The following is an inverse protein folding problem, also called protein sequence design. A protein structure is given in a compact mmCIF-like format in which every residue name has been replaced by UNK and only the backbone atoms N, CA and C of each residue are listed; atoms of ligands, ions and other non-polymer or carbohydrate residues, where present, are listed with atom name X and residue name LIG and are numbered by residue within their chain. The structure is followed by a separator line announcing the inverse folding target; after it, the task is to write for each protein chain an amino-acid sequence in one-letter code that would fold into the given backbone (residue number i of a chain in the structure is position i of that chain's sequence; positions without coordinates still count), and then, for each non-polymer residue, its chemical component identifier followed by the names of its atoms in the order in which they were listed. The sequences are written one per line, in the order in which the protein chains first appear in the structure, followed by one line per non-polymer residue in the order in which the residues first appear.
data_IF_813229760282
#
_entry.id   IF_813229760282
#
_cell.length_a   1.000
_cell.length_b   1.000
_cell.length_c   1.000
_cell.angle_alpha   90.00
_cell.angle_beta   90.00
_cell.angle_gamma   90.00
#
_symmetry.space_group_name_H-M   'P 1'
#
loop_
_entity.id
_entity.type
_entity.pdbx_description
1 polymer ?
#
# COMPACT_ATOMS: atom_id res chain seq x y z
N UNK A 1 19.68 25.62 -25.49
CA UNK A 1 20.57 24.86 -25.48
C UNK A 1 21.88 25.50 -25.43
N UNK A 2 23.16 24.89 -25.78
CA UNK A 2 24.07 25.81 -26.35
C UNK A 2 25.49 25.47 -27.26
N UNK A 3 25.36 26.90 -27.97
CA UNK A 3 25.75 26.79 -29.14
C UNK A 3 27.49 26.98 -29.21
N UNK A 4 27.99 26.53 -29.82
CA UNK A 4 29.82 26.39 -29.77
C UNK A 4 30.36 26.72 -31.56
N UNK A 5 30.88 27.87 -31.35
CA UNK A 5 31.64 28.17 -32.89
C UNK A 5 33.13 27.48 -32.93
N UNK A 6 33.59 26.81 -33.96
CA UNK A 6 34.96 26.32 -33.59
C UNK A 6 35.71 27.15 -34.89
N UNK A 7 37.32 26.97 -34.52
CA UNK A 7 38.14 27.47 -35.38
C UNK A 7 38.19 27.54 -36.76
N UNK A 8 37.23 26.70 -37.53
CA UNK A 8 37.24 25.79 -38.72
C UNK A 8 35.66 26.44 -39.38
N UNK A 9 35.01 27.57 -38.16
CA UNK A 9 34.13 28.01 -38.90
C UNK A 9 32.49 26.84 -38.51
N UNK A 10 32.56 25.77 -37.75
CA UNK A 10 31.71 24.56 -37.86
C UNK A 10 30.79 24.86 -36.42
N UNK A 11 29.59 24.98 -36.49
CA UNK A 11 28.99 25.27 -35.35
C UNK A 11 28.02 23.65 -34.55
N UNK A 12 28.61 23.77 -33.14
CA UNK A 12 27.64 22.46 -32.68
C UNK A 12 26.36 22.91 -31.55
N UNK A 13 25.26 22.42 -31.83
CA UNK A 13 24.09 22.68 -31.00
C UNK A 13 24.06 21.52 -30.16
N UNK A 14 23.74 21.97 -28.64
CA UNK A 14 23.24 21.28 -27.60
C UNK A 14 22.13 21.16 -27.30
N UNK A 15 20.99 20.74 -27.44
CA UNK A 15 19.65 21.38 -26.87
C UNK A 15 20.18 21.27 -25.26
N UNK A 16 19.05 21.73 -24.62
CA UNK A 16 19.30 21.60 -23.04
C UNK A 16 18.43 20.06 -23.05
N UNK A 17 18.87 18.98 -22.08
CA UNK A 17 17.95 17.78 -21.25
C UNK A 17 16.82 18.06 -21.38
N UNK A 18 16.11 17.20 -22.02
CA UNK A 18 14.33 16.99 -22.34
C UNK A 18 13.62 18.17 -23.19
N UNK A 19 14.48 18.94 -23.83
CA UNK A 19 13.69 19.80 -24.75
C UNK A 19 13.76 19.46 -25.59
N UNK A 20 12.25 19.58 -25.90
CA UNK A 20 11.39 19.48 -27.76
C UNK A 20 11.11 21.09 -27.94
N UNK A 21 11.28 20.87 -29.60
CA UNK A 21 10.39 22.47 -30.29
C UNK A 21 11.80 22.78 -30.30
N UNK A 22 11.29 24.44 -30.77
CA UNK A 22 12.19 25.15 -31.97
C UNK A 22 13.03 25.94 -30.38
N UNK A 23 14.65 26.02 -30.98
CA UNK A 23 15.24 26.83 -30.61
C UNK A 23 15.64 28.00 -31.76
N UNK A 24 16.78 29.03 -31.13
CA UNK A 24 17.22 29.86 -32.15
C UNK A 24 18.71 30.04 -31.96
N UNK A 25 19.79 29.97 -32.70
CA UNK A 25 21.09 30.83 -32.37
C UNK A 25 21.22 31.88 -33.61
N UNK A 26 21.98 32.78 -32.85
CA UNK A 26 22.33 34.10 -33.34
C UNK A 26 23.82 34.12 -33.61
N UNK A 27 24.47 33.73 -34.49
CA UNK A 27 26.05 34.02 -35.24
C UNK A 27 25.78 35.19 -35.61
N UNK A 28 26.74 36.16 -35.33
CA UNK A 28 27.68 37.28 -35.67
C UNK A 28 28.94 36.53 -36.41
N UNK A 29 29.74 37.41 -37.38
CA UNK A 29 31.19 37.02 -37.71
C UNK A 29 31.20 38.14 -37.96
N UNK A 30 32.75 39.21 -37.88
CA UNK A 30 32.82 40.28 -38.23
C UNK A 30 35.00 39.57 -39.04
N UNK A 31 35.05 40.69 -40.11
CA UNK A 31 36.06 40.41 -40.92
C UNK A 31 37.30 41.12 -40.48
N UNK A 32 38.90 41.43 -40.82
CA UNK A 32 39.46 41.97 -40.35
C UNK A 32 39.37 43.66 -40.73
N UNK A 33 38.57 44.24 -40.99
CA UNK A 33 38.63 45.54 -41.36
C UNK A 33 37.45 45.88 -40.36
N UNK A 34 36.39 44.96 -39.42
CA UNK A 34 35.65 45.40 -38.64
C UNK A 34 33.88 45.60 -39.37
N UNK A 35 33.55 45.07 -40.36
CA UNK A 35 32.32 44.80 -40.83
C UNK A 35 31.66 43.16 -40.68
N UNK A 36 30.41 43.31 -39.68
CA UNK A 36 30.23 42.39 -39.45
C UNK A 36 28.31 41.71 -40.44
N UNK A 37 28.47 40.52 -40.38
CA UNK A 37 27.29 39.84 -40.71
C UNK A 37 26.30 39.31 -39.54
N UNK A 38 25.09 39.20 -39.36
CA UNK A 38 24.51 38.27 -38.47
C UNK A 38 23.30 37.54 -39.07
N UNK A 39 23.62 36.27 -38.68
CA UNK A 39 22.47 35.23 -39.20
C UNK A 39 21.88 34.66 -38.17
N UNK A 40 20.25 34.56 -37.83
CA UNK A 40 19.65 33.71 -37.20
C UNK A 40 19.20 32.22 -37.52
N UNK A 41 20.17 31.37 -36.93
CA UNK A 41 19.97 29.31 -37.04
C UNK A 41 18.53 29.34 -36.20
N UNK A 42 17.38 28.74 -37.26
CA UNK A 42 16.22 27.89 -37.01
C UNK A 42 16.83 26.50 -35.98
N UNK A 43 16.38 26.04 -35.15
CA UNK A 43 16.84 24.46 -34.72
C UNK A 43 15.79 24.04 -34.38
N UNK A 44 15.21 23.26 -34.87
CA UNK A 44 14.04 22.14 -34.50
C UNK A 44 14.56 20.64 -33.88
N UNK A 45 14.33 20.61 -32.60
CA UNK A 45 14.84 19.77 -31.60
C UNK A 45 13.66 18.93 -31.68
N UNK A 46 13.81 17.68 -32.57
CA UNK A 46 12.58 16.33 -32.11
C UNK A 46 12.97 15.75 -31.08
N UNK A 47 11.67 15.62 -30.44
CA UNK A 47 11.83 13.96 -29.00
C UNK A 47 12.47 12.59 -29.84
N UNK A 48 13.38 12.32 -28.54
CA UNK A 48 13.72 11.03 -28.78
C UNK A 48 13.35 9.99 -27.32
N UNK A 49 12.51 9.22 -27.72
CA UNK A 49 10.94 8.66 -26.43
C UNK A 49 12.45 8.12 -25.10
N UNK A 50 12.46 8.22 -24.29
CA UNK A 50 12.88 8.03 -22.98
C UNK A 50 11.57 7.20 -22.14
N UNK A 51 12.15 6.27 -21.69
CA UNK A 51 11.18 4.99 -21.18
C UNK A 51 10.79 5.26 -19.54
N UNK A 52 9.55 4.64 -19.39
CA UNK A 52 9.16 5.32 -17.72
C UNK A 52 10.37 5.15 -16.98
N UNK A 53 10.10 5.54 -15.76
CA UNK A 53 11.10 5.80 -14.49
C UNK A 53 10.40 5.27 -13.24
N UNK A 54 10.92 4.43 -12.83
CA UNK A 54 9.57 3.87 -11.29
C UNK A 54 10.47 3.91 -10.34
N UNK A 55 10.33 4.89 -9.36
CA UNK A 55 10.89 5.28 -8.02
C UNK A 55 10.25 4.59 -6.62
N UNK A 56 11.24 4.02 -5.81
CA UNK A 56 10.76 3.51 -4.48
C UNK A 56 9.99 4.76 -3.80
N UNK A 57 9.15 4.80 -2.94
CA UNK A 57 8.83 5.59 -2.15
C UNK A 57 9.12 5.44 -0.37
N UNK A 58 8.37 3.94 -0.41
CA UNK A 58 8.59 3.09 0.61
C UNK A 58 8.48 1.71 0.84
N UNK A 59 9.34 1.34 1.44
CA UNK A 59 9.39 -0.11 1.88
C UNK A 59 8.65 -0.92 3.07
N UNK A 60 8.42 -0.35 4.20
CA UNK A 60 7.70 -0.46 5.14
C UNK A 60 6.32 -0.04 4.98
N UNK A 61 5.17 -0.72 5.35
CA UNK A 61 3.98 -0.62 5.37
C UNK A 61 3.22 -1.38 6.81
N UNK A 62 2.24 -1.05 7.04
CA UNK A 62 1.43 -1.66 7.71
C UNK A 62 -0.15 -2.62 7.46
N UNK A 63 -0.10 -3.54 8.04
CA UNK A 63 -1.31 -4.75 6.90
C UNK A 63 -2.65 -3.97 6.94
N UNK A 64 -3.37 -2.94 8.15
CA UNK A 64 -4.37 -2.28 7.90
C UNK A 64 -4.12 -0.74 7.00
N UNK A 65 -3.07 -0.88 6.49
CA UNK A 65 -3.36 0.16 5.66
C UNK A 65 -2.67 0.52 4.25
N UNK A 66 -3.97 1.03 3.32
CA UNK A 66 -3.07 1.25 1.89
C UNK A 66 -1.54 2.28 1.88
N UNK A 67 -0.58 2.03 1.58
CA UNK A 67 0.58 2.99 1.39
C UNK A 67 0.77 2.90 0.15
N UNK A 68 1.23 4.44 -0.44
CA UNK A 68 2.16 4.56 -1.40
C UNK A 68 3.52 4.01 -1.16
N UNK A 69 3.77 2.76 -1.96
CA UNK A 69 5.07 1.90 -2.26
C UNK A 69 6.10 2.79 -3.02
N UNK A 70 5.47 3.52 -3.92
CA UNK A 70 6.20 3.84 -5.11
C UNK A 70 6.00 4.59 -6.44
N UNK A 71 5.94 5.56 -6.76
CA UNK A 71 5.70 6.16 -8.15
C UNK A 71 6.46 5.99 -9.51
N UNK A 72 5.61 6.38 -10.90
CA UNK A 72 6.11 6.12 -11.98
C UNK A 72 5.63 7.37 -12.99
N UNK A 73 6.63 8.13 -14.13
CA UNK A 73 6.42 9.25 -14.35
C UNK A 73 7.18 8.99 -15.75
N UNK A 74 6.58 9.73 -16.59
CA UNK A 74 8.08 9.74 -17.99
C UNK A 74 8.06 10.64 -18.21
N UNK A 75 9.00 11.10 -19.08
CA UNK A 75 9.17 12.78 -19.27
C UNK A 75 9.01 13.14 -20.63
N UNK A 76 8.34 12.59 -21.14
CA UNK A 76 8.08 12.66 -22.70
C UNK A 76 6.27 12.91 -23.29
N UNK A 77 5.75 11.61 -21.81
CA UNK A 77 4.63 11.68 -21.82
C UNK A 77 3.37 11.21 -20.81
N UNK A 78 2.82 10.35 -21.09
CA UNK A 78 1.54 9.96 -20.60
C UNK A 78 2.23 8.21 -20.05
N UNK A 79 2.04 7.86 -18.91
CA UNK A 79 2.65 6.39 -19.00
C UNK A 79 0.42 5.69 -18.35
N UNK A 80 1.03 4.38 -18.69
CA UNK A 80 -0.36 3.11 -18.52
C UNK A 80 0.13 2.01 -17.65
N UNK A 81 -0.37 1.18 -16.85
CA UNK A 81 -0.15 0.76 -16.09
C UNK A 81 -0.05 -0.90 -17.26
N UNK A 82 1.09 -2.11 -17.64
CA UNK A 82 1.09 -3.00 -18.36
C UNK A 82 0.95 -4.27 -17.04
N UNK A 83 1.35 -4.25 -16.24
CA UNK A 83 0.59 -5.14 -15.31
C UNK A 83 1.99 -4.68 -14.11
N UNK A 84 0.09 -5.06 -13.04
CA UNK A 84 1.13 -4.49 -11.51
C UNK A 84 0.31 -5.73 -10.54
N UNK A 85 1.32 -6.49 -9.97
CA UNK A 85 0.75 -7.89 -8.78
C UNK A 85 1.91 -7.73 -7.60
N UNK A 86 1.04 -7.99 -6.72
CA UNK A 86 1.82 -8.27 -5.20
C UNK A 86 1.15 -9.93 -4.74
N UNK A 87 1.65 -10.70 -4.07
CA UNK A 87 1.68 -12.04 -3.98
C UNK A 87 0.39 -11.74 -2.58
N UNK A 88 0.85 -11.23 -1.44
CA UNK A 88 0.10 -11.03 -0.71
C UNK A 88 -0.77 -9.63 -0.09
N UNK A 89 -1.17 -8.99 -1.45
CA UNK A 89 -1.61 -7.78 -1.57
C UNK A 89 -2.33 -7.65 -2.78
N UNK A 90 -2.87 -6.24 -2.84
CA UNK A 90 -2.72 -5.30 -4.47
C UNK A 90 -2.28 -4.20 -4.65
N UNK A 91 -1.43 -4.09 -5.81
CA UNK A 91 -0.94 -2.49 -6.20
C UNK A 91 -1.75 -2.33 -6.98
N UNK A 92 -2.24 -1.26 -6.89
CA UNK A 92 -2.13 -0.15 -8.26
C UNK A 92 -1.90 1.09 -8.61
N UNK A 93 -1.97 1.47 -9.99
CA UNK A 93 -1.31 2.77 -10.28
C UNK A 93 -2.57 3.85 -10.30
N UNK A 94 -2.27 4.62 -9.76
CA UNK A 94 -3.26 5.82 -9.87
C UNK A 94 -2.83 6.80 -11.42
N UNK A 95 -3.85 7.71 -11.97
CA UNK A 95 -3.09 8.49 -12.58
C UNK A 95 -2.47 10.32 -12.48
N UNK A 96 -1.72 9.55 -11.24
CA UNK A 96 -0.58 10.85 -10.74
C UNK A 96 0.44 10.02 -10.49
N UNK A 97 0.64 8.78 -11.06
CA UNK A 97 1.49 7.88 -11.26
C UNK A 97 1.89 7.26 -9.64
N UNK A 98 0.49 7.52 -8.80
CA UNK A 98 1.11 6.77 -7.48
C UNK A 98 0.98 5.21 -7.84
N UNK A 99 2.20 4.70 -7.40
CA UNK A 99 1.77 2.90 -6.86
C UNK A 99 1.19 2.51 -5.98
N UNK A 100 0.12 2.42 -5.09
CA UNK A 100 -0.30 2.23 -3.75
C UNK A 100 -0.31 0.87 -3.74
N UNK A 101 -0.10 0.36 -2.54
CA UNK A 101 -0.03 -1.59 -2.34
C UNK A 101 -1.36 -1.51 -0.91
N UNK A 102 -1.83 -2.01 -0.97
CA UNK A 102 -2.77 -2.91 0.54
C UNK A 102 -2.34 -4.12 0.50
N UNK A 103 -1.65 -4.49 1.45
CA UNK A 103 -1.68 -5.72 1.97
C UNK A 103 -3.41 -6.63 2.07
N UNK A 104 -3.01 -7.77 1.97
CA UNK A 104 -4.22 -8.83 2.47
C UNK A 104 -4.22 -9.14 3.76
N UNK A 105 -5.73 -8.40 4.01
CA UNK A 105 -6.09 -8.94 5.69
C UNK A 105 -5.37 -9.79 6.37
N UNK A 106 -4.52 -9.22 7.69
CA UNK A 106 -4.03 -9.93 8.48
C UNK A 106 -2.25 -10.41 7.94
N UNK A 107 -1.98 -9.99 6.82
CA UNK A 107 -0.87 -10.44 6.63
C UNK A 107 0.50 -9.85 7.16
N UNK A 108 0.94 -10.52 7.85
CA UNK A 108 2.74 -9.63 7.79
C UNK A 108 3.96 -10.73 7.47
N UNK A 109 4.80 -9.75 7.52
CA UNK A 109 6.07 -10.50 6.43
C UNK A 109 6.26 -9.65 4.91
N UNK A 110 7.29 -10.07 4.69
CA UNK A 110 8.17 -9.35 3.34
C UNK A 110 6.89 -10.07 2.24
N UNK A 111 6.56 -9.04 1.25
CA UNK A 111 5.80 -9.04 0.45
C UNK A 111 6.78 -8.74 -1.09
N UNK A 112 6.37 -8.71 -2.26
CA UNK A 112 7.01 -8.36 -3.44
C UNK A 112 5.86 -8.23 -4.75
N UNK A 113 6.42 -7.16 -5.11
CA UNK A 113 5.25 -6.35 -5.92
C UNK A 113 5.95 -5.97 -7.24
N UNK A 114 5.70 -6.39 -7.95
CA UNK A 114 6.22 -6.48 -9.81
C UNK A 114 5.50 -5.08 -10.45
N UNK A 115 5.74 -4.62 -11.02
CA UNK A 115 5.37 -3.75 -11.56
C UNK A 115 5.95 -3.46 -12.91
N UNK A 116 5.26 -3.28 -13.97
CA UNK A 116 5.09 -3.08 -15.52
C UNK A 116 4.38 -1.77 -15.71
N UNK A 117 5.37 -0.63 -16.46
CA UNK A 117 4.52 0.59 -16.86
C UNK A 117 5.36 0.46 -18.23
N UNK A 118 3.98 1.23 -19.32
CA UNK A 118 4.61 1.44 -20.73
C UNK A 118 4.51 3.12 -20.79
N UNK A 119 5.16 3.39 -21.65
CA UNK A 119 4.69 4.93 -22.02
C UNK A 119 3.71 4.80 -23.29
N UNK A 120 2.92 6.21 -23.79
CA UNK A 120 2.87 6.23 -24.86
C UNK A 120 3.11 5.87 -26.17
N UNK A 121 4.32 5.87 -26.14
CA UNK A 121 4.99 5.49 -27.70
C UNK A 121 5.44 3.72 -27.83
N UNK A 122 5.30 3.01 -26.38
CA UNK A 122 5.31 1.62 -26.55
C UNK A 122 6.48 1.48 -25.32
N UNK A 123 7.26 2.04 -25.39
CA UNK A 123 8.46 1.45 -24.49
C UNK A 123 8.46 1.23 -22.92
N UNK A 124 8.45 0.47 -22.39
CA UNK A 124 8.08 -0.17 -20.74
C UNK A 124 9.33 -0.11 -20.18
N UNK A 125 9.03 0.10 -18.77
CA UNK A 125 9.44 -0.25 -17.66
C UNK A 125 9.43 -1.32 -16.54
N UNK A 126 9.91 -2.27 -16.03
CA UNK A 126 9.76 -2.75 -15.38
C UNK A 126 10.91 -3.07 -13.72
N UNK A 127 9.94 -3.12 -12.69
CA UNK A 127 10.89 -3.23 -11.68
C UNK A 127 10.31 -4.05 -10.66
N UNK A 128 10.84 -4.76 -9.54
CA UNK A 128 10.29 -5.61 -8.51
C UNK A 128 10.18 -4.84 -7.19
N UNK A 129 9.68 -4.55 -6.76
CA UNK A 129 9.76 -3.84 -5.08
C UNK A 129 9.40 -4.42 -4.04
N UNK A 130 10.23 -4.50 -3.26
CA UNK A 130 10.16 -5.78 -1.51
C UNK A 130 9.59 -5.01 -0.80
N UNK A 131 8.71 -5.13 0.07
CA UNK A 131 7.54 -4.40 1.04
C UNK A 131 8.03 -5.34 2.27
N UNK A 132 8.24 -4.61 3.18
CA UNK A 132 7.92 -5.54 4.77
C UNK A 132 6.76 -5.01 5.41
N UNK A 133 5.50 -5.71 5.62
CA UNK A 133 3.97 -5.53 6.15
C UNK A 133 4.54 -6.09 7.59
N UNK A 134 4.26 -4.53 8.23
CA UNK A 134 4.35 -4.79 10.05
C UNK A 134 2.86 -4.79 10.36
N UNK A 135 2.83 -5.48 11.39
CA UNK A 135 1.76 -6.05 12.43
C UNK A 135 0.88 -4.56 12.73
N UNK A 136 -0.13 -4.80 13.11
CA UNK A 136 -0.87 -3.87 13.73
C UNK A 136 -1.93 -4.23 14.64
N UNK A 137 -1.74 -4.76 16.04
CA UNK A 137 -2.20 -5.05 17.13
C UNK A 137 -4.01 -4.60 16.81
N UNK A 138 -4.38 -6.03 16.49
CA UNK A 138 -6.37 -6.08 16.18
C UNK A 138 -6.75 -6.65 17.47
N UNK A 139 -7.71 -6.29 17.80
CA UNK A 139 -9.09 -6.78 18.93
C UNK A 139 -9.19 -7.94 19.02
N UNK A 140 -9.52 -8.62 20.33
CA UNK A 140 -9.73 -10.38 20.04
C UNK A 140 -11.47 -10.40 19.99
N UNK A 141 -11.65 -11.24 19.00
CA UNK A 141 -13.58 -11.29 18.47
C UNK A 141 -13.91 -12.37 19.21
N UNK A 142 -15.18 -12.53 19.73
CA UNK A 142 -15.93 -12.94 20.39
C UNK A 142 -17.26 -13.59 19.40
N UNK A 143 -17.18 -14.73 19.07
CA UNK A 143 -18.51 -15.23 18.25
C UNK A 143 -19.56 -15.89 19.29
N UNK A 144 -20.48 -15.67 19.19
CA UNK A 144 -21.44 -16.80 19.82
C UNK A 144 -21.75 -17.88 19.10
N UNK A 145 -21.27 -19.00 19.64
CA UNK A 145 -22.12 -20.53 19.04
C UNK A 145 -23.37 -21.29 19.46
N UNK A 146 -23.77 -20.82 20.48
CA UNK A 146 -25.43 -21.34 21.36
C UNK A 146 -25.98 -20.34 21.48
N UNK A 147 -27.03 -20.17 21.91
CA UNK A 147 -28.05 -19.06 22.85
C UNK A 147 -28.76 -19.98 23.32
N UNK A 148 -28.67 -21.22 23.00
CA UNK A 148 -29.55 -22.06 23.58
C UNK A 148 -29.31 -23.20 24.53
N UNK A 149 -29.04 -23.72 26.10
CA UNK A 149 -28.80 -24.74 26.43
C UNK A 149 -29.50 -25.21 27.56
N UNK A 150 -28.93 -26.40 27.80
CA UNK A 150 -30.11 -27.21 28.46
C UNK A 150 -29.52 -26.73 30.15
N UNK A 151 -30.34 -27.04 30.88
CA UNK A 151 -30.16 -26.66 32.50
C UNK A 151 -29.60 -27.90 32.64
N UNK A 152 -28.55 -27.45 34.26
CA UNK A 152 -27.56 -28.97 35.02
C UNK A 152 -26.44 -28.88 33.56
N UNK A 153 -26.65 -28.24 32.58
CA UNK A 153 -25.12 -29.26 31.39
C UNK A 153 -24.38 -27.47 31.05
N UNK A 154 -23.13 -27.99 31.31
CA UNK A 154 -21.84 -26.93 30.71
C UNK A 154 -22.34 -27.12 28.91
N UNK A 155 -22.59 -25.94 28.71
CA UNK A 155 -22.61 -25.81 26.86
C UNK A 155 -21.44 -24.43 26.67
N UNK A 156 -20.88 -25.22 25.55
CA UNK A 156 -20.19 -23.59 24.95
C UNK A 156 -21.14 -22.86 24.02
N UNK A 157 -21.25 -21.66 24.71
CA UNK A 157 -21.93 -20.59 24.58
C UNK A 157 -21.49 -19.14 23.11
N UNK A 158 -19.83 -19.39 23.13
CA UNK A 158 -18.96 -18.74 22.40
C UNK A 158 -17.65 -19.15 22.77
N UNK A 159 -17.08 -18.66 21.16
CA UNK A 159 -15.41 -18.46 21.54
C UNK A 159 -14.50 -17.38 21.34
N UNK A 160 -13.65 -17.37 21.57
CA UNK A 160 -12.88 -16.05 21.75
C UNK A 160 -11.95 -16.35 21.19
N UNK A 161 -11.19 -15.75 20.00
CA UNK A 161 -9.54 -15.81 19.00
C UNK A 161 -9.06 -14.50 19.05
N UNK A 162 -7.94 -14.64 18.81
CA UNK A 162 -7.01 -13.42 18.41
C UNK A 162 -6.27 -13.85 17.38
N UNK A 163 -6.19 -12.94 16.19
CA UNK A 163 -5.49 -13.42 15.18
C UNK A 163 -4.17 -13.01 15.51
N UNK A 164 -3.79 -12.17 16.03
CA UNK A 164 -2.07 -11.44 16.14
C UNK A 164 -1.42 -12.30 17.18
N UNK A 165 -2.19 -12.55 18.34
CA UNK A 165 -1.99 -13.48 19.29
C UNK A 165 -2.94 -14.09 21.11
N UNK A 166 -2.51 -14.12 21.98
CA UNK A 166 -2.97 -15.08 23.08
C UNK A 166 -4.35 -14.15 23.46
N UNK A 167 -5.50 -14.55 23.86
CA UNK A 167 -6.31 -13.93 25.00
C UNK A 167 -6.38 -14.53 26.26
N UNK A 168 -6.58 -13.58 27.14
CA UNK A 168 -6.80 -13.53 28.53
C UNK A 168 -8.04 -13.10 28.69
N UNK A 169 -8.82 -14.13 29.76
CA UNK A 169 -10.58 -13.50 30.36
C UNK A 169 -10.01 -12.12 30.99
N UNK A 170 -10.91 -10.82 30.95
CA UNK A 170 -10.52 -9.71 31.76
C UNK A 170 -12.49 -10.06 32.73
N UNK A 171 -12.96 -9.85 32.24
CA UNK A 171 -14.27 -10.52 33.27
C UNK A 171 -15.37 -11.30 32.20
N UNK A 172 -15.74 -12.29 32.90
CA UNK A 172 -16.49 -13.15 32.46
C UNK A 172 -17.69 -13.35 33.53
N UNK A 173 -18.99 -13.28 33.70
CA UNK A 173 -20.18 -13.01 34.27
C UNK A 173 -21.36 -13.17 33.61
N UNK A 174 -22.21 -14.77 34.47
CA UNK A 174 -23.78 -14.80 34.21
C UNK A 174 -23.85 -14.63 35.31
N UNK A 175 -25.93 -14.20 35.15
CA UNK A 175 -26.45 -13.76 36.56
C UNK A 175 -27.09 -14.92 37.05
N UNK A 176 -27.31 -16.19 36.33
CA UNK A 176 -27.96 -17.03 36.66
C UNK A 176 -27.31 -18.85 36.50
N UNK A 177 -25.99 -18.31 36.32
CA UNK A 177 -24.87 -19.62 36.59
C UNK A 177 -23.63 -19.09 36.10
N UNK A 178 -22.52 -19.97 35.93
CA UNK A 178 -21.19 -19.90 35.65
C UNK A 178 -20.75 -19.62 34.25
N UNK A 179 -19.62 -18.90 33.64
CA UNK A 179 -19.37 -18.94 32.53
C UNK A 179 -17.63 -18.68 32.74
N UNK A 180 -16.86 -19.79 32.00
CA UNK A 180 -15.41 -19.80 32.03
C UNK A 180 -15.43 -19.94 30.58
N UNK A 181 -13.84 -19.06 30.43
CA UNK A 181 -12.66 -19.07 29.06
C UNK A 181 -11.96 -20.27 29.44
N UNK A 182 -12.00 -20.87 28.66
CA UNK A 182 -10.43 -22.23 28.42
C UNK A 182 -9.39 -21.53 27.67
N UNK A 183 -8.23 -22.55 27.93
CA UNK A 183 -7.36 -22.19 26.74
C UNK A 183 -7.24 -21.90 25.67
N UNK A 184 -7.95 -22.42 25.03
CA UNK A 184 -8.35 -22.89 23.20
C UNK A 184 -9.76 -21.77 22.81
N UNK A 185 -9.75 -20.95 23.71
CA UNK A 185 -11.24 -19.65 23.76
C UNK A 185 -12.42 -20.09 23.88
N UNK A 186 -12.57 -21.55 24.26
CA UNK A 186 -14.17 -21.66 24.49
C UNK A 186 -14.66 -21.00 25.76
N UNK A 187 -15.91 -20.09 25.64
CA UNK A 187 -16.88 -19.74 26.34
C UNK A 187 -17.38 -20.84 27.09
N UNK A 188 -17.44 -21.39 28.20
CA UNK A 188 -18.27 -22.51 28.88
C UNK A 188 -19.87 -21.92 29.16
N UNK A 189 -20.72 -22.16 29.71
CA UNK A 189 -21.72 -21.52 30.33
C UNK A 189 -22.28 -22.91 31.24
N UNK A 190 -22.22 -22.72 32.33
CA UNK A 190 -23.34 -23.57 33.71
C UNK A 190 -24.80 -22.70 33.81
N UNK A 191 -25.49 -23.16 33.62
CA UNK A 191 -26.45 -22.43 34.27
C UNK A 191 -27.04 -23.60 35.81
N UNK A 192 -27.16 -22.22 36.51
CA UNK A 192 -27.49 -22.64 38.06
C UNK A 192 -28.98 -24.19 38.19
N UNK A 193 -28.74 -24.99 38.96
CA UNK A 193 -29.38 -25.81 39.19
C UNK A 193 -30.81 -25.78 39.19
N UNK A 194 -31.08 -26.70 38.15
CA UNK A 194 -32.97 -26.51 37.84
C UNK A 194 -33.07 -25.01 37.29
N UNK A 195 -32.20 -23.73 36.28
CA UNK A 195 -32.30 -22.52 36.21
C UNK A 195 -33.22 -22.75 34.53
N UNK A 196 -34.53 -22.52 34.47
CA UNK A 196 -34.96 -22.51 33.18
C UNK A 196 -35.43 -20.93 32.90
N UNK A 197 -34.90 -20.02 32.44
CA UNK A 197 -35.20 -18.65 31.75
C UNK A 197 -34.10 -18.04 30.67
N UNK A 198 -34.42 -17.01 30.41
CA UNK A 198 -33.25 -16.43 30.02
C UNK A 198 -32.39 -15.92 30.33
N UNK A 199 -31.07 -16.03 30.80
CA UNK A 199 -29.65 -15.40 30.94
C UNK A 199 -28.91 -14.33 30.17
N UNK A 200 -28.16 -14.10 30.67
CA UNK A 200 -27.49 -12.97 30.09
C UNK A 200 -25.39 -13.11 30.39
N UNK A 201 -24.79 -13.38 29.66
CA UNK A 201 -23.29 -13.71 29.55
C UNK A 201 -22.55 -12.60 28.98
N UNK A 202 -22.18 -11.64 30.13
CA UNK A 202 -21.11 -10.39 30.11
C UNK A 202 -19.87 -11.07 30.01
N UNK A 203 -19.13 -10.23 28.81
CA UNK A 203 -17.74 -11.46 28.82
C UNK A 203 -16.19 -9.94 28.08
N UNK A 204 -15.64 -9.73 28.81
CA UNK A 204 -14.71 -9.54 28.28
C UNK A 204 -13.56 -9.89 28.08
N UNK A 205 -12.37 -9.87 26.65
CA UNK A 205 -11.35 -10.30 26.74
C UNK A 205 -10.35 -9.24 26.10
N UNK A 206 -8.99 -9.61 26.77
CA UNK A 206 -8.14 -8.67 26.06
C UNK A 206 -7.18 -9.47 25.19
N UNK A 207 -6.56 -9.14 24.33
CA UNK A 207 -5.05 -9.82 23.69
C UNK A 207 -4.05 -9.33 24.95
N UNK A 208 -2.78 -9.82 24.40
CA UNK A 208 -1.80 -9.70 24.85
C UNK A 208 -1.03 -8.42 24.75
N UNK A 209 -1.21 -7.17 23.66
CA UNK A 209 -1.04 -5.66 23.49
C UNK A 209 -1.89 -5.47 24.24
N UNK A 210 -2.88 -5.53 25.31
CA UNK A 210 -4.13 -4.72 25.63
C UNK A 210 -5.37 -4.67 25.40
N UNK A 211 -5.27 -4.62 23.85
CA UNK A 211 -6.72 -4.63 22.69
C UNK A 211 -8.03 -5.62 23.72
N UNK A 212 -9.31 -4.80 23.80
CA UNK A 212 -10.33 -5.48 24.25
C UNK A 212 -11.40 -5.65 23.69
N UNK A 213 -11.84 -6.64 23.68
CA UNK A 213 -13.23 -6.97 23.05
C UNK A 213 -14.64 -7.19 24.14
N UNK A 214 -15.66 -6.36 23.98
CA UNK A 214 -16.76 -6.60 25.26
C UNK A 214 -18.19 -7.34 24.46
N UNK A 215 -18.73 -8.83 24.74
CA UNK A 215 -20.31 -8.77 24.31
C UNK A 215 -20.83 -9.28 25.10
N UNK A 216 -22.26 -8.90 25.32
CA UNK A 216 -23.48 -9.61 25.75
C UNK A 216 -23.92 -10.83 25.14
N UNK A 217 -23.93 -12.13 25.69
CA UNK A 217 -24.63 -12.92 25.07
C UNK A 217 -25.79 -13.32 25.88
N UNK A 218 -26.65 -13.55 25.30
CA UNK A 218 -28.41 -13.80 25.71
C UNK A 218 -28.40 -15.34 25.34
N UNK A 219 -28.76 -16.48 26.22
CA UNK A 219 -28.51 -17.60 26.57
C UNK A 219 -30.09 -18.24 27.02
#
# INVERSE_FOLDING_TARGET
GTAVLDANGNITYTPNENFVGEDSISVSVTDNDGATSTQTITVNVTEVNDAPVIDVVSTTVTEDTATIVATASDVDGSIDANTITATNGTAVLDANGNITYTPNENFVGEDSISVSVTDNDGTTSTQTITVNVTEVNDAPVIDVVSTTVTEDTATIVATASDVDGTIDANTITATNGTAVLDANGNITYTPNENFVGEDSISVSVTDNDGATSTQTITV
#
